data_IF_615608330154
#
_entry.id   IF_615608330154
#
_cell.length_a   1.000
_cell.length_b   1.000
_cell.length_c   1.000
_cell.angle_alpha   90.00
_cell.angle_beta   90.00
_cell.angle_gamma   90.00
#
_symmetry.space_group_name_H-M   'P 1'
#
loop_
_entity.id
_entity.type
_entity.pdbx_description
1 polymer ?
#
# COMPACT_ATOMS: atom_id res chain seq x y z
N UNK A 1 -21.54 -7.72 15.63
CA UNK A 1 -21.03 -7.38 14.75
C UNK A 1 -20.04 -7.47 14.43
N UNK A 2 -19.48 -8.38 13.48
CA UNK A 2 -18.01 -8.49 12.93
C UNK A 2 -17.65 -7.26 12.28
N UNK A 3 -16.74 -6.52 12.86
CA UNK A 3 -16.17 -5.69 12.50
C UNK A 3 -15.15 -5.90 11.35
N UNK A 4 -16.01 -5.67 9.97
CA UNK A 4 -15.47 -6.28 8.61
C UNK A 4 -14.49 -5.38 8.17
N UNK A 5 -13.19 -5.70 8.58
CA UNK A 5 -11.88 -5.04 8.24
C UNK A 5 -11.77 -4.73 6.35
N UNK A 6 -12.35 -3.71 5.91
CA UNK A 6 -12.18 -3.61 4.71
C UNK A 6 -10.80 -3.35 4.18
N UNK A 7 -9.98 -3.98 3.87
CA UNK A 7 -8.62 -4.00 3.75
C UNK A 7 -8.55 -3.65 1.71
N UNK A 8 -8.16 -2.99 1.31
CA UNK A 8 -7.66 -3.24 0.09
C UNK A 8 -6.35 -2.70 -0.17
N UNK A 9 -6.14 -3.45 -1.29
CA UNK A 9 -4.15 -3.39 -2.35
C UNK A 9 -4.54 -3.29 -3.07
N UNK A 10 -3.62 -2.00 -3.51
CA UNK A 10 -3.80 -1.40 -4.76
C UNK A 10 -2.14 -1.54 -5.16
N UNK A 11 -1.80 -2.06 -6.09
CA UNK A 11 -0.99 -2.54 -6.60
C UNK A 11 -0.63 -1.81 -7.85
N UNK A 12 0.45 -1.19 -8.51
CA UNK A 12 0.40 -0.35 -10.01
C UNK A 12 0.78 1.32 -9.82
N UNK A 13 0.45 1.45 -8.76
CA UNK A 13 0.66 2.92 -8.33
C UNK A 13 2.04 3.46 -8.92
N UNK A 14 2.33 4.98 -8.87
CA UNK A 14 3.09 5.53 -9.84
C UNK A 14 4.42 5.66 -8.00
N UNK A 15 5.81 5.69 -8.70
CA UNK A 15 6.36 5.88 -7.76
C UNK A 15 6.46 7.15 -7.01
N UNK A 16 5.96 8.06 -7.56
CA UNK A 16 5.94 9.90 -7.08
C UNK A 16 4.25 9.35 -5.79
N UNK A 17 3.37 8.33 -6.27
CA UNK A 17 2.47 8.33 -5.01
C UNK A 17 2.45 8.44 -3.73
N UNK A 18 2.08 8.74 -2.80
CA UNK A 18 2.74 9.20 -1.14
C UNK A 18 1.05 8.56 -0.92
N UNK A 19 1.08 8.26 0.49
CA UNK A 19 -0.20 8.10 1.46
C UNK A 19 -1.21 9.20 1.55
N UNK A 20 -0.70 9.87 1.34
CA UNK A 20 -1.47 11.55 1.05
C UNK A 20 -2.02 11.38 -0.36
N UNK A 21 -1.69 11.25 -1.19
CA UNK A 21 -2.43 10.85 -2.53
C UNK A 21 -3.21 9.90 -2.28
N UNK A 22 -3.55 8.23 -1.63
CA UNK A 22 -3.93 7.78 -1.88
C UNK A 22 -5.01 8.15 -0.88
N UNK A 23 -5.59 8.94 -0.10
CA UNK A 23 -6.06 8.97 1.29
C UNK A 23 -6.70 10.16 0.35
N UNK A 24 -6.39 11.32 -0.10
CA UNK A 24 -7.25 12.07 -0.88
C UNK A 24 -7.86 11.73 -1.92
N UNK A 25 -7.40 10.43 -2.60
CA UNK A 25 -8.09 9.27 -3.98
C UNK A 25 -9.36 8.96 -3.14
N UNK A 26 -9.07 8.11 -2.45
CA UNK A 26 -9.72 7.02 -1.37
C UNK A 26 -11.04 7.73 -0.52
N UNK A 27 -10.70 9.03 -0.13
CA UNK A 27 -11.44 9.90 0.54
C UNK A 27 -12.93 10.53 0.10
N UNK A 28 -13.06 10.52 -1.28
CA UNK A 28 -14.31 10.80 -1.76
C UNK A 28 -15.21 9.43 -2.35
N UNK A 29 -14.13 8.25 -1.89
CA UNK A 29 -15.60 7.31 -1.81
C UNK A 29 -16.08 6.78 -0.64
N UNK A 30 -15.79 7.07 0.77
CA UNK A 30 -15.75 6.80 2.09
C UNK A 30 -14.85 7.04 2.82
N UNK A 31 -14.48 6.54 3.94
CA UNK A 31 -13.81 7.33 5.19
C UNK A 31 -12.68 6.04 5.21
N UNK A 32 -11.40 6.89 5.09
CA UNK A 32 -10.32 6.16 4.98
C UNK A 32 -9.46 5.72 6.14
N UNK A 33 -9.62 4.99 6.88
CA UNK A 33 -9.32 4.62 8.50
C UNK A 33 -7.48 4.52 8.44
N UNK A 34 -6.93 4.33 7.45
CA UNK A 34 -5.63 3.47 7.17
C UNK A 34 -5.26 3.53 5.74
N UNK A 35 -4.07 4.61 5.59
CA UNK A 35 -3.65 4.48 3.94
C UNK A 35 -2.01 4.45 4.36
N UNK A 36 -1.06 3.40 3.64
CA UNK A 36 0.21 3.01 3.66
C UNK A 36 0.45 2.87 2.08
N UNK A 37 1.73 3.28 2.42
CA UNK A 37 2.37 3.29 0.70
C UNK A 37 3.71 2.47 1.12
N UNK A 38 3.21 0.77 0.56
CA UNK A 38 3.94 -0.06 0.77
C UNK A 38 5.61 0.06 -0.51
N UNK A 39 6.19 0.70 -0.73
CA UNK A 39 7.12 0.39 -1.84
C UNK A 39 7.68 -0.63 -1.71
N UNK A 40 7.94 -1.36 -2.39
CA UNK A 40 8.67 -2.95 -2.92
C UNK A 40 10.25 -2.23 -2.77
N UNK A 41 10.80 -1.89 -2.30
CA UNK A 41 11.78 -1.25 -2.55
C UNK A 41 12.99 -2.49 -1.25
N UNK A 42 12.67 -3.48 -0.20
CA UNK A 42 13.15 -4.09 0.29
C UNK A 42 12.96 -5.78 -0.44
N UNK A 43 13.56 -5.63 -1.57
CA UNK A 43 13.90 -6.91 -2.06
C UNK A 43 15.17 -7.50 -1.45
N UNK A 44 15.64 -7.60 -0.35
CA UNK A 44 16.90 -7.80 0.60
C UNK A 44 17.63 -8.72 -0.67
N UNK A 45 18.85 -8.13 -1.44
CA UNK A 45 19.63 -9.07 -2.37
C UNK A 45 20.35 -10.02 -1.49
N UNK A 46 19.20 -11.20 -0.39
CA UNK A 46 20.13 -11.95 0.15
C UNK A 46 19.75 -13.07 -0.43
N UNK A 47 19.55 -13.39 -1.74
CA UNK A 47 19.87 -15.02 -1.99
C UNK A 47 20.46 -14.74 -3.27
N UNK A 48 21.92 -14.30 -3.22
CA UNK A 48 22.60 -15.12 -4.21
C UNK A 48 23.15 -16.60 -3.73
N UNK A 49 22.40 -17.32 -3.67
CA UNK A 49 22.85 -18.76 -4.08
C UNK A 49 24.31 -18.73 -4.83
N UNK A 50 24.86 -18.38 -4.02
CA UNK A 50 26.84 -18.85 -4.03
C UNK A 50 26.75 -20.59 -4.36
N UNK A 51 27.02 -20.35 -5.98
CA UNK A 51 26.82 -21.94 -6.08
C UNK A 51 28.24 -22.28 -6.69
#
# INVERSE_FOLDING_TARGET
>A
MSEVEYRCFVGGLAWATNDEDLQRTFSQFGDVIDSKVCYTRDRSPGSSRFR
#
